data_IF_774874047615
#
_entry.id   IF_774874047615
#
_cell.length_a   1.000
_cell.length_b   1.000
_cell.length_c   1.000
_cell.angle_alpha   90.00
_cell.angle_beta   90.00
_cell.angle_gamma   90.00
#
_symmetry.space_group_name_H-M   'P 1'
#
loop_
_entity.id
_entity.type
_entity.pdbx_description
1 polymer ?
#
# COMPACT_ATOMS: atom_id res chain seq x y z
N UNK A 1 14.92 17.13 -7.60
CA UNK A 1 13.19 16.83 -7.28
C UNK A 1 12.74 14.93 -8.10
N UNK A 2 13.09 14.94 -9.26
CA UNK A 2 13.21 13.88 -9.63
C UNK A 2 13.67 12.77 -8.88
N UNK A 3 15.07 12.61 -8.40
CA UNK A 3 14.91 11.44 -7.40
C UNK A 3 14.38 11.54 -5.93
N UNK A 4 13.40 12.66 -5.98
CA UNK A 4 12.60 12.73 -4.22
C UNK A 4 11.23 11.78 -4.72
N UNK A 5 10.88 12.37 -5.71
CA UNK A 5 9.30 11.43 -6.19
C UNK A 5 9.85 9.98 -6.78
N UNK A 6 10.82 9.73 -7.08
CA UNK A 6 10.94 7.94 -7.53
C UNK A 6 11.62 7.39 -6.13
N UNK A 7 11.95 8.02 -5.05
CA UNK A 7 12.10 7.72 -3.99
C UNK A 7 10.36 7.60 -3.22
N UNK A 8 9.57 8.67 -3.48
CA UNK A 8 8.43 8.23 -2.44
C UNK A 8 7.58 7.27 -3.32
N UNK A 9 7.50 7.01 -4.56
CA UNK A 9 7.04 6.12 -5.42
C UNK A 9 7.59 4.98 -4.80
N UNK A 10 8.97 4.63 -4.71
CA UNK A 10 9.28 3.28 -4.06
C UNK A 10 8.92 2.82 -2.50
N UNK A 11 8.64 3.88 -2.15
CA UNK A 11 8.63 3.89 -0.19
C UNK A 11 6.68 3.49 -0.38
N UNK A 12 5.92 4.21 -1.23
CA UNK A 12 4.93 3.80 -1.90
C UNK A 12 4.23 2.12 -1.99
N UNK A 13 5.01 1.73 -3.37
CA UNK A 13 5.16 0.60 -3.91
C UNK A 13 5.17 -0.50 -2.52
N UNK A 14 6.44 -0.26 -1.51
CA UNK A 14 7.04 -0.96 -0.54
C UNK A 14 5.63 -1.04 0.48
N UNK A 15 5.38 -0.24 1.15
CA UNK A 15 4.35 0.07 1.82
C UNK A 15 2.90 -0.84 1.54
N UNK A 16 2.51 -0.61 0.16
CA UNK A 16 1.63 -1.17 -0.29
C UNK A 16 1.77 -2.91 0.06
N UNK A 17 3.11 -3.31 -0.15
CA UNK A 17 3.39 -5.02 -0.65
C UNK A 17 3.46 -5.33 0.84
N UNK A 18 3.86 -4.61 1.96
CA UNK A 18 3.91 -4.68 3.28
C UNK A 18 2.35 -5.22 4.08
N UNK A 19 1.26 -4.43 3.52
CA UNK A 19 -0.36 -4.52 3.78
C UNK A 19 -0.56 -5.84 2.90
N UNK A 20 -0.36 -5.88 1.88
CA UNK A 20 -0.70 -7.32 1.60
C UNK A 20 -0.16 -8.01 2.10
N UNK A 21 1.14 -8.40 2.25
CA UNK A 21 1.52 -9.07 3.18
C UNK A 21 1.30 -9.71 4.82
N UNK A 22 0.99 -8.82 5.39
CA UNK A 22 0.07 -8.55 6.67
C UNK A 22 -1.53 -9.26 6.21
N UNK A 23 -2.38 -8.86 5.44
CA UNK A 23 -4.05 -9.50 4.50
C UNK A 23 -3.39 -10.42 4.40
N UNK A 24 -2.71 -11.43 3.90
CA UNK A 24 -2.21 -12.91 3.31
C UNK A 24 -1.80 -13.38 4.89
N UNK A 25 -0.75 -12.67 6.02
CA UNK A 25 -1.08 -13.84 7.08
C UNK A 25 -2.10 -13.74 8.07
N UNK A 26 -2.71 -12.84 7.90
CA UNK A 26 -4.48 -12.63 8.27
C UNK A 26 -5.43 -13.84 7.70
N UNK A 27 -5.32 -14.08 6.80
CA UNK A 27 -6.36 -15.49 5.93
C UNK A 27 -5.49 -16.38 6.59
N UNK A 28 -4.41 -16.57 6.44
CA UNK A 28 -3.68 -17.68 7.10
C UNK A 28 -3.96 -18.21 8.35
N UNK A 29 -4.53 -17.37 9.10
CA UNK A 29 -4.47 -17.43 10.67
C UNK A 29 -5.75 -17.84 10.80
N UNK A 30 -6.61 -17.22 10.08
CA UNK A 30 -8.53 -17.67 9.73
C UNK A 30 -8.72 -18.90 9.40
N UNK A 31 -7.80 -19.19 8.62
CA UNK A 31 -7.74 -20.26 7.66
C UNK A 31 -6.94 -21.67 9.09
N UNK A 32 -6.19 -21.42 9.44
CA UNK A 32 -5.71 -22.21 10.61
C UNK A 32 -6.69 -22.56 11.39
N UNK A 33 -7.99 -21.24 12.24
CA UNK A 33 -8.83 -21.25 12.88
C UNK A 33 -9.83 -21.95 12.27
N UNK A 34 -10.48 -22.01 11.01
CA UNK A 34 -11.51 -23.00 10.48
C UNK A 34 -11.12 -24.59 10.60
N UNK A 35 -9.46 -24.72 10.20
CA UNK A 35 -8.85 -26.25 10.45
C UNK A 35 -9.39 -27.19 11.56
N UNK A 36 -9.11 -25.88 12.78
CA UNK A 36 -8.76 -26.38 14.10
C UNK A 36 -10.30 -26.95 14.28
N UNK A 37 -11.46 -26.31 14.23
CA UNK A 37 -12.73 -25.95 14.51
C UNK A 37 -13.56 -27.41 13.46
N UNK A 38 -12.78 -28.01 12.51
CA UNK A 38 -13.55 -29.31 11.89
C UNK A 38 -13.00 -30.27 12.31
N UNK A 39 -11.37 -30.31 12.64
CA UNK A 39 -10.68 -31.24 13.43
C UNK A 39 -11.54 -31.64 14.83
N UNK A 40 -11.69 -30.40 15.85
CA UNK A 40 -12.75 -30.51 17.11
C UNK A 40 -13.97 -31.03 16.85
N UNK A 41 -14.70 -30.76 15.82
CA UNK A 41 -15.75 -31.69 14.89
C UNK A 41 -15.72 -33.36 14.71
N UNK A 42 -14.50 -33.36 14.17
CA UNK A 42 -14.46 -34.85 13.76
C UNK A 42 -14.00 -35.70 15.37
N UNK A 43 -12.99 -34.82 16.15
CA UNK A 43 -12.63 -35.41 17.26
C UNK A 43 -14.21 -35.73 18.54
N UNK A 44 -14.82 -35.23 18.33
CA UNK A 44 -16.32 -34.82 19.06
C UNK A 44 -16.89 -36.11 18.32
N UNK A 45 -16.93 -36.21 17.25
CA UNK A 45 -17.92 -37.62 16.66
C UNK A 45 -17.15 -38.80 16.83
N UNK A 46 -16.11 -38.69 17.06
CA UNK A 46 -15.27 -39.99 17.56
C UNK A 46 -14.84 -40.60 19.03
N UNK A 47 -15.16 -39.30 19.82
CA UNK A 47 -15.22 -40.00 21.44
C UNK A 47 -17.16 -39.94 21.96
N UNK A 48 -17.93 -39.77 21.19
CA UNK A 48 -19.08 -40.31 20.81
C UNK A 48 -19.75 -42.27 20.86
N UNK A 49 -18.60 -42.19 20.10
CA UNK A 49 -18.70 -43.61 19.55
C UNK A 49 -17.46 -44.22 20.58
N UNK A 50 -16.64 -43.83 21.45
CA UNK A 50 -15.49 -44.82 21.81
C UNK A 50 -15.32 -44.01 23.00
N UNK A 51 -15.29 -45.09 24.48
CA UNK A 51 -15.69 -44.36 25.76
C UNK A 51 -14.13 -44.29 25.93
N UNK A 52 -12.84 -44.39 25.63
CA UNK A 52 -11.69 -44.18 25.74
C UNK A 52 -11.48 -42.24 25.56
N UNK A 53 -11.84 -42.35 24.14
CA UNK A 53 -11.70 -41.14 23.33
C UNK A 53 -12.56 -39.83 24.27
N UNK A 54 -13.62 -40.65 24.47
CA UNK A 54 -14.61 -39.82 25.45
C UNK A 54 -13.46 -38.80 26.73
N UNK A 55 -13.07 -40.20 27.20
CA UNK A 55 -12.33 -39.37 28.14
C UNK A 55 -11.20 -38.27 28.18
N UNK A 56 -10.17 -38.16 27.37
CA UNK A 56 -9.70 -37.66 26.85
C UNK A 56 -10.03 -36.07 26.03
N UNK A 57 -11.66 -36.58 25.40
CA UNK A 57 -11.59 -35.28 24.24
C UNK A 57 -12.18 -34.07 25.32
N UNK A 58 -12.10 -33.90 26.39
CA UNK A 58 -12.29 -32.64 27.52
C UNK A 58 -11.27 -31.82 27.39
N UNK A 59 -10.03 -32.24 27.73
CA UNK A 59 -8.71 -31.52 27.40
C UNK A 59 -8.41 -31.37 26.27
N UNK A 60 -8.42 -32.02 25.19
CA UNK A 60 -7.79 -32.12 23.39
C UNK A 60 -9.01 -30.43 22.92
N UNK A 61 -10.55 -30.50 23.42
CA UNK A 61 -11.25 -29.33 23.42
C UNK A 61 -10.45 -27.79 24.06
N UNK A 62 -10.13 -28.24 25.26
CA UNK A 62 -9.75 -27.45 25.77
C UNK A 62 -8.55 -26.60 25.27
N UNK A 63 -7.64 -27.23 24.84
CA UNK A 63 -6.27 -27.17 24.03
C UNK A 63 -6.40 -26.46 22.56
N UNK A 64 -7.82 -26.38 21.77
CA UNK A 64 -8.25 -26.21 20.49
C UNK A 64 -8.78 -24.77 21.22
N UNK A 65 -9.28 -24.69 22.20
CA UNK A 65 -10.14 -23.18 22.10
C UNK A 65 -8.81 -22.32 22.78
N UNK A 66 -7.94 -22.98 23.18
CA UNK A 66 -7.02 -21.98 23.75
C UNK A 66 -5.79 -21.42 23.05
N UNK A 67 -5.94 -22.43 21.99
CA UNK A 67 -5.13 -22.36 20.14
C UNK A 67 -6.08 -20.95 19.67
N UNK A 68 -7.62 -20.76 19.47
CA UNK A 68 -8.35 -20.26 19.05
C UNK A 68 -8.42 -19.03 19.10
N UNK A 69 -8.09 -19.14 20.70
CA UNK A 69 -7.99 -17.65 21.38
C UNK A 69 -6.11 -16.95 20.89
N UNK A 70 -5.51 -17.58 21.55
CA UNK A 70 -4.06 -17.15 20.79
C UNK A 70 -4.16 -16.78 19.54
N UNK A 71 -4.55 -17.55 18.36
CA UNK A 71 -4.76 -17.11 16.95
C UNK A 71 -5.67 -15.61 16.96
N UNK A 72 -6.91 -15.88 17.40
CA UNK A 72 -7.77 -14.58 17.48
C UNK A 72 -7.23 -12.93 17.80
N UNK A 73 -5.99 -13.09 19.02
CA UNK A 73 -5.08 -12.36 19.58
C UNK A 73 -4.23 -12.17 18.62
N UNK A 74 -3.54 -13.03 17.80
CA UNK A 74 -2.42 -12.94 16.63
C UNK A 74 -3.29 -12.19 15.70
N UNK A 75 -4.26 -12.40 15.26
CA UNK A 75 -5.06 -11.45 14.21
C UNK A 75 -5.26 -9.95 14.45
N UNK A 76 -5.73 -10.09 15.76
CA UNK A 76 -6.03 -8.38 15.63
C UNK A 76 -4.79 -7.71 16.30
N UNK A 77 -3.66 -8.51 16.86
CA UNK A 77 -2.65 -7.55 16.28
C UNK A 77 -1.89 -7.66 14.96
N UNK A 78 -2.08 -8.27 13.81
CA UNK A 78 -1.76 -7.79 12.73
C UNK A 78 -2.38 -6.93 12.01
N UNK A 79 -4.24 -7.12 12.17
CA UNK A 79 -4.79 -5.95 12.14
C UNK A 79 -4.32 -4.49 12.72
N UNK A 80 -3.61 -4.53 13.27
CA UNK A 80 -3.42 -3.19 14.02
C UNK A 80 -2.06 -2.78 13.16
N UNK A 81 -1.57 -3.67 13.28
CA UNK A 81 -0.37 -3.10 12.17
C UNK A 81 -0.94 -2.81 10.68
N UNK A 82 -1.63 -3.44 9.87
CA UNK A 82 -2.32 -2.86 8.39
C UNK A 82 -2.68 -1.25 8.88
N UNK A 83 -3.25 -1.19 10.01
CA UNK A 83 -3.90 0.32 10.26
C UNK A 83 -2.94 0.80 10.12
N UNK A 84 -1.60 0.90 10.75
CA UNK A 84 -0.54 1.56 11.07
C UNK A 84 0.06 1.92 10.01
N UNK A 85 0.29 0.90 9.24
CA UNK A 85 0.86 0.81 7.70
C UNK A 85 -0.31 1.33 6.57
N UNK A 86 -1.32 1.50 6.80
CA UNK A 86 -2.45 2.34 6.25
C UNK A 86 -2.18 3.87 6.32
N UNK A 87 -2.22 3.96 7.60
CA UNK A 87 -1.88 5.38 8.28
C UNK A 87 -0.35 5.72 7.04
N UNK A 88 0.90 5.55 7.49
CA UNK A 88 1.84 5.31 6.63
C UNK A 88 1.67 6.07 5.62
N UNK A 89 1.34 4.70 4.86
CA UNK A 89 0.37 4.74 3.23
C UNK A 89 0.24 6.37 2.73
N UNK A 90 -0.87 6.51 3.76
CA UNK A 90 -1.44 8.03 3.22
C UNK A 90 -0.55 8.97 3.43
N UNK A 91 0.59 8.78 4.77
CA UNK A 91 1.09 10.22 4.47
C UNK A 91 2.50 10.18 3.34
N UNK A 92 2.65 8.95 2.86
CA UNK A 92 3.64 9.25 1.95
C UNK A 92 2.79 9.38 0.42
N UNK A 93 1.88 9.29 0.20
CA UNK A 93 1.09 9.27 -0.99
C UNK A 93 0.98 10.96 -0.88
N UNK A 94 0.24 11.47 -0.07
CA UNK A 94 -0.01 12.92 0.43
C UNK A 94 1.17 14.34 0.34
N UNK A 95 2.22 13.25 0.49
CA UNK A 95 3.80 14.27 0.69
C UNK A 95 4.58 14.17 -1.69
N UNK A 96 4.22 12.89 -1.91
CA UNK A 96 4.67 12.24 -3.44
C UNK A 96 3.51 13.41 -3.92
N UNK A 97 2.31 13.32 -3.41
CA UNK A 97 1.21 14.08 -4.49
C UNK A 97 1.61 15.73 -4.44
N UNK A 98 1.87 16.16 -3.03
CA UNK A 98 3.02 17.33 -3.10
C UNK A 98 4.06 17.92 -4.10
N UNK A 99 5.17 17.30 -3.78
CA UNK A 99 5.84 17.24 -4.82
C UNK A 99 5.83 17.06 -6.09
N UNK A 100 4.60 16.13 -7.01
CA UNK A 100 3.98 15.93 -8.15
C UNK A 100 3.79 17.43 -8.43
N UNK A 101 2.61 18.35 -7.55
CA UNK A 101 2.46 19.34 -8.01
C UNK A 101 3.14 20.30 -8.35
N UNK A 102 4.17 20.89 -7.53
CA UNK A 102 5.24 21.50 -6.88
C UNK A 102 6.14 21.88 -8.72
N UNK A 103 6.64 20.00 -8.86
CA UNK A 103 7.47 19.77 -9.90
C UNK A 103 6.21 20.37 -11.63
N UNK A 104 4.97 19.75 -11.65
CA UNK A 104 4.15 20.22 -12.58
C UNK A 104 4.36 21.73 -12.72
N UNK A 105 4.22 22.62 -11.48
CA UNK A 105 4.12 24.28 -11.49
C UNK A 105 5.60 25.03 -11.96
N UNK A 106 6.58 23.91 -11.74
CA UNK A 106 7.90 24.51 -12.21
C UNK A 106 7.98 24.36 -13.64
N UNK A 107 7.39 22.99 -13.95
CA UNK A 107 7.72 22.95 -15.71
C UNK A 107 6.77 23.33 -16.28
N UNK A 108 5.26 23.99 -16.12
CA UNK A 108 4.68 24.97 -16.45
C UNK A 108 5.44 26.24 -16.52
N UNK A 109 6.23 26.82 -15.19
CA UNK A 109 6.88 28.26 -15.74
C UNK A 109 8.02 28.22 -16.01
N UNK A 110 8.50 27.09 -16.45
CA UNK A 110 10.09 27.00 -17.54
C UNK A 110 9.84 26.68 -18.65
N UNK A 111 8.35 26.34 -19.35
CA UNK A 111 7.46 26.17 -20.60
C UNK A 111 7.20 27.44 -20.86
N UNK A 112 6.77 28.29 -20.23
CA UNK A 112 6.02 29.55 -20.55
C UNK A 112 7.23 30.57 -20.67
N UNK A 113 8.49 30.49 -19.64
CA UNK A 113 9.24 31.51 -20.21
C UNK A 113 9.93 30.84 -21.27
N UNK A 114 10.41 29.83 -21.92
CA UNK A 114 10.72 29.60 -22.92
C UNK A 114 10.17 29.69 -24.31
N UNK A 115 9.08 29.71 -24.29
CA UNK A 115 7.83 30.20 -25.64
C UNK A 115 8.02 31.86 -25.44
N UNK A 116 8.03 32.57 -24.34
CA UNK A 116 8.02 34.29 -23.87
C UNK A 116 9.48 34.43 -24.87
N UNK A 117 10.97 33.76 -24.41
CA UNK A 117 11.97 34.08 -25.07
C UNK A 117 11.68 33.75 -26.84
N UNK A 118 11.12 32.57 -26.92
CA UNK A 118 11.68 32.29 -28.28
C UNK A 118 10.18 33.38 -29.19
N UNK A 119 9.37 33.97 -28.42
CA UNK A 119 8.58 34.68 -29.00
C UNK A 119 9.33 36.14 -29.43
N UNK A 120 9.92 36.44 -28.17
CA UNK A 120 10.69 37.97 -28.17
C UNK A 120 11.88 37.64 -29.64
N UNK A 121 12.48 36.48 -29.51
CA UNK A 121 13.74 36.31 -30.92
C UNK A 121 12.93 36.68 -32.14
N UNK A 122 11.91 35.74 -32.02
CA UNK A 122 11.27 35.84 -33.84
C UNK A 122 10.74 37.04 -33.68
N UNK A 123 9.93 38.54 -32.93
CA UNK A 123 9.48 39.32 -33.26
C UNK A 123 10.57 40.34 -33.57
N UNK A 124 11.96 40.03 -32.68
CA UNK A 124 13.07 40.53 -33.23
C UNK A 124 13.82 40.70 -34.36
N UNK A 125 13.64 39.50 -35.13
CA UNK A 125 13.73 38.87 -36.34
C UNK A 125 13.31 39.46 -37.00
N UNK A 126 11.60 39.75 -36.94
CA UNK A 126 10.66 40.01 -37.90
C UNK A 126 10.96 41.63 -37.87
N UNK A 127 11.10 42.60 -37.43
CA UNK A 127 11.49 43.57 -37.65
C UNK A 127 12.76 43.83 -38.01
N UNK A 128 13.98 43.18 -37.92
CA UNK A 128 15.19 43.42 -38.78
C UNK A 128 15.03 42.88 -39.89
N UNK A 129 13.97 41.93 -40.26
CA UNK A 129 14.03 41.77 -42.06
C UNK A 129 12.91 42.61 -42.62
N UNK A 130 12.27 43.47 -41.85
CA UNK A 130 10.83 44.21 -42.00
C UNK A 130 11.98 45.82 -42.94
N UNK A 131 13.01 46.27 -41.77
CA UNK A 131 13.71 47.37 -41.64
C UNK A 131 14.87 46.66 -43.15
N UNK A 132 14.90 45.66 -43.42
CA UNK A 132 16.31 45.64 -44.61
C UNK A 132 15.47 45.91 -45.87
N UNK A 133 13.86 45.36 -45.72
CA UNK A 133 13.43 45.36 -47.03
C UNK A 133 13.17 46.74 -47.63
N UNK A 134 12.57 47.61 -46.37
CA UNK A 134 12.09 49.23 -46.82
C UNK A 134 13.79 49.77 -46.88
N UNK A 135 14.85 49.24 -46.88
CA UNK A 135 16.41 50.02 -47.61
C UNK A 135 16.67 49.78 -48.69
N UNK A 136 15.91 49.27 -49.29
CA UNK A 136 15.81 49.06 -50.68
C UNK A 136 14.90 49.32 -51.83
#
# INVERSE_FOLDING_TARGET
MINLIRMHRWRLDEKSREIVEYEELVDSFVHQGELLEDELKAEQVAAKDNTMASLTYGEYANSIIQRREKLGSSISQVEQQIQHAKEDLRLIFQELKRYEILKKNQDEAALEKANKLEQSTLDELGIELFRRRDQH
#
